data_IF_006906124180
#
_entry.id   IF_006906124180
#
_cell.length_a   1.000
_cell.length_b   1.000
_cell.length_c   1.000
_cell.angle_alpha   90.00
_cell.angle_beta   90.00
_cell.angle_gamma   90.00
#
_symmetry.space_group_name_H-M   'P 1'
#
loop_
_entity.id
_entity.type
_entity.pdbx_description
1 polymer ?
#
# COMPACT_ATOMS: atom_id res chain seq x y z
N UNK A 1 1.43 -25.60 3.85
CA UNK A 1 0.64 -24.46 3.23
C UNK A 1 1.22 -23.73 4.15
N UNK A 2 2.01 -22.70 3.77
CA UNK A 2 2.62 -21.76 4.19
C UNK A 2 1.68 -20.56 5.31
N UNK A 3 2.00 -20.62 6.44
CA UNK A 3 1.88 -19.81 7.73
C UNK A 3 1.56 -18.28 7.55
N UNK A 4 1.05 -18.00 6.07
CA UNK A 4 1.54 -16.51 5.93
C UNK A 4 0.31 -15.83 6.87
N UNK A 5 1.01 -15.39 8.05
CA UNK A 5 0.82 -14.21 9.22
C UNK A 5 0.28 -13.22 8.16
N UNK A 6 -1.11 -12.49 8.21
CA UNK A 6 -1.59 -11.60 7.84
C UNK A 6 -0.66 -10.10 7.99
N UNK A 7 -0.30 -9.93 6.98
CA UNK A 7 0.65 -8.43 6.68
C UNK A 7 0.24 -7.49 7.92
N UNK A 8 1.17 -7.11 8.86
CA UNK A 8 0.54 -6.35 9.60
C UNK A 8 0.57 -4.87 9.33
N UNK A 9 -0.66 -4.23 9.13
CA UNK A 9 -0.23 -2.85 8.78
C UNK A 9 0.24 -1.81 9.91
N UNK A 10 1.07 -1.61 9.83
CA UNK A 10 1.59 -0.24 10.41
C UNK A 10 1.18 0.81 10.13
N UNK A 11 1.15 2.45 11.19
CA UNK A 11 0.70 3.12 10.45
C UNK A 11 1.53 4.16 8.99
N UNK A 12 2.69 3.87 8.45
CA UNK A 12 3.21 3.83 7.37
C UNK A 12 2.10 3.08 6.08
N UNK A 13 2.15 2.08 6.22
CA UNK A 13 1.35 0.76 5.11
C UNK A 13 -0.27 1.18 5.42
N UNK A 14 -0.62 2.19 6.52
CA UNK A 14 -2.35 2.39 6.59
C UNK A 14 -1.95 3.74 5.90
N UNK A 15 -1.79 4.80 6.36
CA UNK A 15 -0.67 5.62 5.05
C UNK A 15 -0.79 5.86 3.60
N UNK A 16 -0.16 4.82 3.64
CA UNK A 16 -0.12 4.64 2.15
C UNK A 16 -1.62 4.27 1.00
N UNK A 17 -1.85 2.97 2.06
CA UNK A 17 -3.88 2.50 1.50
C UNK A 17 -4.29 3.83 1.46
N UNK A 18 -4.74 4.22 2.75
CA UNK A 18 -5.22 5.77 2.58
C UNK A 18 -4.89 7.34 1.44
N UNK A 19 -3.90 7.02 1.13
CA UNK A 19 -3.61 7.80 -0.25
C UNK A 19 -3.97 7.44 -1.31
N UNK A 20 -3.75 6.14 -1.03
CA UNK A 20 -4.85 5.19 -2.48
C UNK A 20 -5.85 4.89 -2.73
N UNK A 21 -6.43 4.69 -1.83
CA UNK A 21 -7.86 4.90 -1.59
C UNK A 21 -8.82 6.34 -1.54
N UNK A 22 -7.60 7.05 -1.52
CA UNK A 22 -8.62 8.63 -1.38
C UNK A 22 -7.90 8.87 -2.79
N UNK A 23 -7.31 8.60 -3.79
CA UNK A 23 -7.25 8.85 -4.93
C UNK A 23 -8.30 8.32 -5.59
N UNK A 24 -8.96 9.36 -7.10
CA UNK A 24 -10.36 9.03 -7.82
C UNK A 24 -10.01 8.07 -8.39
N UNK A 25 -8.78 7.42 -8.43
CA UNK A 25 -8.20 6.27 -9.35
C UNK A 25 -7.75 4.84 -8.84
N UNK A 26 -7.85 5.14 -7.43
CA UNK A 26 -7.28 4.03 -6.46
C UNK A 26 -5.63 4.11 -6.10
N UNK A 27 -5.26 4.97 -6.76
CA UNK A 27 -3.56 4.99 -7.21
C UNK A 27 -2.71 6.05 -6.24
N UNK A 28 -1.60 5.62 -5.80
CA UNK A 28 -0.61 6.27 -4.94
C UNK A 28 0.60 6.32 -5.98
N UNK A 29 0.82 7.77 -6.50
CA UNK A 29 1.63 8.14 -7.35
C UNK A 29 3.36 7.66 -6.23
N UNK A 30 4.52 7.60 -7.01
CA UNK A 30 5.79 7.96 -6.05
C UNK A 30 5.67 9.09 -5.54
N UNK A 31 5.68 9.35 -4.32
CA UNK A 31 5.93 10.86 -3.68
C UNK A 31 7.55 11.42 -4.23
N UNK A 32 7.40 12.72 -4.21
CA UNK A 32 8.77 12.61 -4.46
C UNK A 32 9.69 12.96 -3.09
N UNK A 33 9.65 12.29 -2.27
CA UNK A 33 10.35 11.44 -0.96
C UNK A 33 12.13 12.04 -1.33
N UNK A 34 12.80 11.67 -0.75
CA UNK A 34 14.51 11.54 -1.18
C UNK A 34 15.07 10.91 0.40
N UNK A 35 16.13 10.21 0.14
CA UNK A 35 17.21 9.42 0.75
C UNK A 35 16.20 8.22 1.59
N UNK A 36 16.21 8.59 3.28
CA UNK A 36 15.86 6.84 3.61
C UNK A 36 14.02 7.00 3.76
N UNK A 37 13.51 8.57 3.51
CA UNK A 37 12.15 8.15 3.61
C UNK A 37 11.48 7.66 2.23
N UNK A 38 12.12 7.83 1.00
CA UNK A 38 11.87 7.01 -0.36
C UNK A 38 11.91 5.58 0.01
N UNK A 39 13.30 5.36 0.54
CA UNK A 39 13.51 3.48 0.66
C UNK A 39 12.25 2.77 1.46
N UNK A 40 12.16 3.37 2.76
CA UNK A 40 10.93 3.16 3.80
C UNK A 40 9.81 2.74 2.81
N UNK A 41 9.18 3.81 2.39
CA UNK A 41 7.98 4.29 1.65
C UNK A 41 7.93 3.08 0.39
N UNK A 42 9.02 2.96 -0.41
CA UNK A 42 9.29 1.55 -1.53
C UNK A 42 9.36 0.32 -0.65
N UNK A 43 10.00 0.06 0.55
CA UNK A 43 9.99 -0.85 1.22
C UNK A 43 8.46 -1.69 1.79
N UNK A 44 7.44 -0.44 1.78
CA UNK A 44 6.22 -0.72 2.49
C UNK A 44 4.96 -0.56 1.56
N UNK A 45 5.33 0.00 0.02
CA UNK A 45 4.37 -0.36 -0.51
C UNK A 45 4.96 -1.81 -1.75
N UNK A 46 5.79 -2.06 -1.29
CA UNK A 46 6.38 -3.20 -1.95
C UNK A 46 6.30 -4.75 -1.00
N UNK A 47 5.62 -4.65 0.53
CA UNK A 47 5.40 -5.49 0.98
C UNK A 47 3.46 -5.34 0.95
N UNK A 48 2.97 -4.25 0.39
CA UNK A 48 1.97 -4.28 0.27
C UNK A 48 1.62 -5.25 -0.96
N UNK A 49 1.66 -4.93 -1.74
CA UNK A 49 2.03 -5.61 -2.97
C UNK A 49 2.28 -6.92 -3.08
N UNK A 50 3.32 -7.61 -2.22
CA UNK A 50 3.55 -8.85 -1.77
C UNK A 50 2.33 -9.38 -0.87
N UNK A 51 1.48 -8.96 -0.07
CA UNK A 51 0.39 -9.29 0.17
C UNK A 51 -1.02 -8.73 -0.64
N UNK A 52 -0.68 -8.68 -1.52
CA UNK A 52 -1.99 -8.25 -2.81
C UNK A 52 -2.65 -7.12 -2.17
N UNK A 53 -2.38 -6.46 -1.32
CA UNK A 53 -3.39 -5.17 -1.03
C UNK A 53 -2.79 -3.84 -1.97
N UNK A 54 -1.75 -3.95 -2.73
CA UNK A 54 -1.48 -3.13 -3.71
C UNK A 54 -1.27 -3.91 -5.18
N UNK A 55 -0.81 -3.49 -5.91
CA UNK A 55 -0.61 -3.86 -7.43
C UNK A 55 0.30 -2.45 -8.06
N UNK A 56 1.50 -3.16 -9.03
CA UNK A 56 2.01 -2.17 -9.59
C UNK A 56 1.54 -1.46 -11.15
N UNK A 57 1.60 0.05 -10.77
CA UNK A 57 1.01 0.93 -11.53
C UNK A 57 1.77 0.93 -13.10
N UNK A 58 0.87 0.63 -14.14
CA UNK A 58 1.74 0.23 -15.33
C UNK A 58 2.72 1.86 -15.91
N UNK A 59 1.99 3.00 -15.13
CA UNK A 59 2.56 4.33 -15.22
C UNK A 59 3.06 4.60 -14.35
N UNK A 60 3.97 3.69 -13.28
CA UNK A 60 4.78 4.70 -11.84
C UNK A 60 3.79 4.74 -11.61
N UNK A 61 3.99 3.53 -9.23
CA UNK A 61 3.34 3.44 -8.45
C UNK A 61 2.63 3.19 -8.05
N UNK A 62 1.80 2.68 -7.40
CA UNK A 62 0.78 1.29 -7.24
C UNK A 62 -0.61 2.03 -7.04
N UNK A 63 -1.36 0.75 -6.94
CA UNK A 63 -3.09 0.87 -7.49
C UNK A 63 -3.67 0.10 -5.93
N UNK A 64 -4.50 0.73 -5.33
CA UNK A 64 -5.18 -0.24 -4.27
C UNK A 64 -6.22 -1.56 -4.69
N UNK A 65 -5.50 -2.51 -4.38
CA UNK A 65 -6.45 -3.30 -4.63
C UNK A 65 -8.02 -3.32 -3.85
N UNK A 66 -8.93 -4.30 -4.15
CA UNK A 66 -10.66 -4.63 -3.48
C UNK A 66 -9.51 -5.32 -2.49
N UNK A 67 -9.14 -6.32 -2.25
CA UNK A 67 -8.62 -6.90 -0.91
C UNK A 67 -7.92 -5.80 -0.14
N UNK A 68 -7.17 -5.06 -1.04
CA UNK A 68 -6.44 -3.59 0.06
C UNK A 68 -7.48 -2.84 0.71
N UNK A 69 -8.90 -2.30 0.01
CA UNK A 69 -10.03 -1.59 0.17
C UNK A 69 -10.54 -2.17 1.21
N UNK A 70 -10.83 -3.23 1.39
CA UNK A 70 -11.10 -4.53 2.74
C UNK A 70 -10.75 -4.34 3.70
N UNK A 71 -9.43 -4.76 3.54
CA UNK A 71 -8.71 -4.22 4.44
C UNK A 71 -8.36 -2.90 5.56
N UNK A 72 -8.33 -2.14 4.32
CA UNK A 72 -8.23 -0.67 5.08
C UNK A 72 -9.61 0.00 5.81
N UNK A 73 -10.79 -0.80 5.42
CA UNK A 73 -12.05 -0.66 5.83
C UNK A 73 -12.13 -1.18 7.43
N UNK A 74 -11.28 -2.28 7.55
CA UNK A 74 -11.13 -3.35 8.83
C UNK A 74 -10.27 -2.80 9.86
N UNK A 75 -9.50 -1.63 9.11
CA UNK A 75 -8.50 -1.25 9.91
C UNK A 75 -8.93 0.21 10.22
N UNK A 76 -10.02 0.83 10.27
CA UNK A 76 -10.50 1.73 9.92
C UNK A 76 -11.99 1.82 10.77
N UNK A 77 -12.23 0.48 11.45
CA UNK A 77 -13.78 0.69 12.21
C UNK A 77 -12.98 1.44 13.98
#
# INVERSE_FOLDING_TARGET
>A
MADTKPLRLTENRLRILRTAAGHKLGLVDRPYLLGFERVSWDRNARALVGAELLEDYRHGGYEITDAGRARLAEAGG
#
